data_IF_309019202790
#
_entry.id   IF_309019202790
#
_cell.length_a   1.000
_cell.length_b   1.000
_cell.length_c   1.000
_cell.angle_alpha   90.00
_cell.angle_beta   90.00
_cell.angle_gamma   90.00
#
_symmetry.space_group_name_H-M   'P 1'
#
loop_
_entity.id
_entity.type
_entity.pdbx_description
1 polymer ?
#
# COMPACT_ATOMS: atom_id res chain seq x y z
N UNK A 1 16.60 3.98 -8.26
CA UNK A 1 15.46 4.27 -8.91
C UNK A 1 15.74 3.17 -9.82
N UNK A 2 14.25 2.56 -10.17
CA UNK A 2 14.20 1.37 -10.66
C UNK A 2 13.41 1.85 -12.29
N UNK A 3 14.26 0.95 -12.72
CA UNK A 3 13.54 1.17 -14.78
C UNK A 3 12.91 -0.11 -15.13
N UNK A 4 12.13 0.13 -16.16
CA UNK A 4 11.43 -1.43 -16.70
C UNK A 4 11.52 -0.92 -18.10
N UNK A 5 11.32 -2.51 -18.57
CA UNK A 5 11.70 -2.26 -20.04
C UNK A 5 10.42 -1.18 -20.64
N UNK A 6 10.38 -1.02 -22.18
CA UNK A 6 9.15 0.08 -22.40
C UNK A 6 8.10 -0.60 -22.67
N UNK A 7 7.82 -2.01 -22.54
CA UNK A 7 6.53 -3.01 -22.73
C UNK A 7 6.00 -3.00 -20.82
N UNK A 8 6.54 -2.74 -19.71
CA UNK A 8 6.58 -3.14 -18.63
C UNK A 8 6.51 -1.94 -17.72
N UNK A 9 5.35 -2.06 -16.41
CA UNK A 9 5.29 -0.85 -15.65
C UNK A 9 6.23 -0.68 -14.86
N UNK A 10 6.69 0.49 -13.94
CA UNK A 10 7.87 0.61 -13.37
C UNK A 10 7.31 -0.33 -11.67
N UNK A 11 8.05 -0.91 -11.52
CA UNK A 11 7.21 -1.49 -10.35
C UNK A 11 8.80 -2.03 -9.57
N UNK A 12 8.57 -2.24 -7.61
CA UNK A 12 9.54 -2.93 -7.22
C UNK A 12 8.45 -3.48 -6.23
N UNK A 13 9.43 -4.42 -5.53
CA UNK A 13 9.22 -5.00 -4.23
C UNK A 13 10.35 -4.44 -2.89
N UNK A 14 9.44 -4.41 -1.83
CA UNK A 14 9.93 -3.93 -0.42
C UNK A 14 10.83 -5.73 -0.21
N UNK A 15 11.73 -5.42 0.97
CA UNK A 15 12.19 -6.52 1.83
C UNK A 15 10.75 -6.70 2.81
N UNK A 16 11.19 -7.68 3.34
CA UNK A 16 9.72 -7.79 4.27
C UNK A 16 9.86 -7.45 5.52
N UNK A 17 8.45 -6.41 5.73
CA UNK A 17 8.19 -5.08 7.12
C UNK A 17 7.29 -5.40 7.37
N UNK A 18 7.31 -5.73 9.05
CA UNK A 18 6.45 -5.78 10.02
C UNK A 18 5.05 -5.10 10.15
N UNK A 19 3.81 -5.76 10.00
CA UNK A 19 2.57 -4.92 10.29
C UNK A 19 2.80 -4.73 11.96
N UNK A 20 2.57 -3.63 12.60
CA UNK A 20 2.73 -3.51 13.59
C UNK A 20 1.12 -4.02 14.60
N UNK A 21 1.32 -4.11 15.89
CA UNK A 21 0.02 -4.19 16.39
C UNK A 21 -0.38 -3.37 17.06
N UNK A 22 -1.22 -3.00 16.79
CA UNK A 22 -1.93 -1.90 17.18
C UNK A 22 -2.76 -1.82 18.68
N UNK A 23 -2.69 -0.32 19.57
CA UNK A 23 -3.81 -0.52 20.73
C UNK A 23 -5.22 -0.12 19.98
N UNK A 24 -6.36 -0.93 20.58
CA UNK A 24 -7.59 -0.33 19.83
C UNK A 24 -8.42 0.67 20.42
N UNK A 25 -8.67 1.72 19.63
CA UNK A 25 -9.56 1.88 18.39
C UNK A 25 -8.43 1.87 17.20
N UNK A 26 -7.35 2.33 17.62
CA UNK A 26 -6.05 2.18 16.55
C UNK A 26 -5.74 1.24 15.68
N UNK A 27 -5.65 1.32 14.78
CA UNK A 27 -5.00 0.10 13.48
C UNK A 27 -3.96 0.31 12.93
N UNK A 28 -3.21 -0.38 12.13
CA UNK A 28 -2.02 -0.49 11.33
C UNK A 28 -2.43 -0.36 10.24
N UNK A 29 -1.81 0.79 9.42
CA UNK A 29 -1.68 0.88 8.28
C UNK A 29 -0.24 1.40 7.14
N UNK A 30 -0.56 1.84 5.83
CA UNK A 30 0.53 2.03 5.20
C UNK A 30 0.54 3.09 4.57
N UNK A 31 1.41 4.16 4.71
CA UNK A 31 1.34 5.15 4.21
C UNK A 31 2.37 5.26 3.42
N UNK A 32 1.91 6.27 2.07
CA UNK A 32 3.03 6.59 1.11
C UNK A 32 3.19 7.74 1.03
N UNK A 33 4.58 7.92 0.63
CA UNK A 33 5.47 9.18 0.40
C UNK A 33 5.46 9.44 -1.18
N UNK A 34 4.56 9.95 -1.88
CA UNK A 34 4.67 9.53 -3.56
C UNK A 34 4.74 11.05 -4.54
N UNK A 35 5.19 11.43 -4.97
CA UNK A 35 5.09 12.48 -6.30
C UNK A 35 4.19 11.84 -7.65
N UNK A 36 3.23 12.32 -8.33
CA UNK A 36 3.38 11.05 -9.50
C UNK A 36 2.85 12.80 -10.83
N UNK A 37 3.06 12.04 -11.65
CA UNK A 37 2.76 13.11 -13.24
C UNK A 37 1.35 12.74 -13.01
N UNK A 38 0.64 13.92 -14.62
CA UNK A 38 -0.54 14.05 -14.54
C UNK A 38 -1.17 12.89 -14.72
N UNK A 39 -0.29 11.78 -15.22
CA UNK A 39 -0.87 10.81 -16.03
C UNK A 39 -0.78 9.15 -15.38
N UNK A 40 0.29 9.51 -14.11
CA UNK A 40 0.85 8.78 -13.66
C UNK A 40 0.30 8.31 -11.76
N UNK A 41 0.56 7.29 -11.31
CA UNK A 41 -0.42 6.70 -10.22
C UNK A 41 1.05 5.82 -9.32
N UNK A 42 0.92 5.51 -8.10
CA UNK A 42 1.03 4.42 -7.19
C UNK A 42 0.03 3.39 -7.00
N UNK A 43 -0.06 2.54 -7.61
CA UNK A 43 -1.01 1.03 -6.77
C UNK A 43 0.01 0.39 -5.95
N UNK A 44 -0.55 -0.26 -5.20
CA UNK A 44 0.04 -1.15 -3.84
C UNK A 44 -0.45 -2.76 -3.78
N UNK A 45 0.55 -3.33 -3.83
CA UNK A 45 -0.12 -4.87 -3.02
C UNK A 45 0.73 -5.16 -1.94
N UNK A 46 0.41 -6.10 -1.57
CA UNK A 46 0.86 -6.99 -0.31
C UNK A 46 0.85 -8.05 -0.38
N UNK A 47 2.38 -8.85 -0.07
CA UNK A 47 2.51 -10.12 -0.38
C UNK A 47 3.03 -10.48 0.87
N UNK A 48 2.93 -11.93 0.79
CA UNK A 48 3.54 -12.76 1.95
C UNK A 48 4.94 -12.44 2.21
N UNK A 49 5.34 -12.06 3.10
CA UNK A 49 7.05 -12.34 3.27
C UNK A 49 8.11 -13.43 2.47
N UNK A 50 7.33 -14.74 2.37
CA UNK A 50 8.33 -15.86 1.93
C UNK A 50 7.15 -15.90 0.62
N UNK A 51 6.08 -15.20 0.04
CA UNK A 51 6.20 -16.30 -1.12
C UNK A 51 5.55 -14.66 -2.44
N UNK A 52 5.87 -15.15 -3.60
CA UNK A 52 5.32 -14.29 -4.35
C UNK A 52 3.77 -14.00 -4.62
N UNK A 53 3.21 -14.48 -4.40
CA UNK A 53 1.54 -14.60 -4.02
C UNK A 53 0.98 -13.47 -3.67
N UNK A 54 0.45 -12.68 -4.13
CA UNK A 54 -0.69 -11.65 -3.25
C UNK A 54 -1.07 -12.32 -2.28
N UNK A 55 -2.15 -11.59 -1.26
CA UNK A 55 -2.36 -11.44 0.24
C UNK A 55 -4.00 -11.07 -0.90
N UNK A 56 -4.69 -12.45 -0.66
CA UNK A 56 -6.50 -12.05 -1.57
C UNK A 56 -6.68 -10.59 -1.54
N UNK A 57 -6.69 -10.13 -0.22
CA UNK A 57 -7.65 -8.68 -0.37
C UNK A 57 -6.83 -7.53 -0.57
N UNK A 58 -5.10 -7.50 -0.93
CA UNK A 58 -4.74 -6.76 -1.00
C UNK A 58 -3.64 -6.49 -2.15
N UNK A 59 -4.75 -7.01 -3.27
CA UNK A 59 -4.28 -7.00 -4.62
C UNK A 59 -4.13 -5.88 -5.44
N UNK A 60 -3.07 -5.44 -6.54
CA UNK A 60 -3.32 -4.03 -6.98
C UNK A 60 -4.48 -4.16 -7.68
N UNK A 61 -5.40 -5.05 -8.12
CA UNK A 61 -6.73 -4.48 -8.41
C UNK A 61 -7.49 -3.90 -7.76
N UNK A 62 -7.58 -4.31 -6.75
CA UNK A 62 -8.06 -3.65 -5.45
C UNK A 62 -8.00 -2.67 -5.11
N UNK A 63 -6.36 -2.31 -4.90
CA UNK A 63 -6.29 -1.08 -4.79
C UNK A 63 -6.30 0.07 -5.28
N UNK A 64 -6.72 1.12 -4.38
CA UNK A 64 -6.66 2.48 -4.51
C UNK A 64 -5.98 3.18 -5.29
N UNK A 65 -5.18 3.89 -6.14
CA UNK A 65 -4.88 4.46 -6.80
C UNK A 65 -4.36 5.70 -6.38
N UNK A 66 -3.08 5.92 -5.89
CA UNK A 66 -2.71 7.35 -5.51
C UNK A 66 -2.34 8.25 -6.37
N UNK A 67 -2.54 9.17 -6.76
CA UNK A 67 -2.48 10.72 -7.23
C UNK A 67 -2.25 11.74 -7.14
N UNK A 68 -0.98 12.37 -7.65
CA UNK A 68 -0.97 13.93 -6.92
C UNK A 68 0.60 14.09 -5.98
N UNK A 69 0.26 14.80 -5.25
CA UNK A 69 1.91 15.09 -4.39
C UNK A 69 1.21 15.06 -3.21
N UNK A 70 2.25 13.64 -2.36
CA UNK A 70 1.63 13.65 -0.95
C UNK A 70 2.94 12.62 -0.37
N UNK A 71 2.72 14.03 0.94
CA UNK A 71 3.88 13.66 1.85
C UNK A 71 3.16 12.04 2.70
N UNK A 72 2.31 11.89 3.14
CA UNK A 72 1.60 10.40 3.86
C UNK A 72 0.16 10.55 3.33
N UNK A 73 0.30 9.46 2.56
CA UNK A 73 -0.98 9.10 1.69
C UNK A 73 -1.40 7.58 2.17
N UNK A 74 -2.52 7.23 2.93
CA UNK A 74 -2.63 5.73 3.39
C UNK A 74 -3.11 5.03 2.08
N UNK A 75 -2.78 3.84 1.68
CA UNK A 75 -3.13 2.90 0.59
C UNK A 75 -4.31 2.92 1.22
N UNK A 76 -4.75 1.92 0.33
CA UNK A 76 -6.64 1.09 0.59
C UNK A 76 -6.89 0.30 -0.47
N UNK A 77 -7.90 -0.57 0.10
CA UNK A 77 -8.39 -1.33 -1.07
C UNK A 77 -9.50 -1.57 -0.85
N UNK A 78 -10.28 -1.69 -2.13
CA UNK A 78 -11.32 -2.10 -2.02
C UNK A 78 -11.77 -3.57 -1.42
N UNK A 79 -13.08 -3.70 -0.72
CA UNK A 79 -13.29 -4.88 0.17
C UNK A 79 -14.84 -4.80 0.44
N UNK A 80 -15.86 -5.77 -0.39
CA UNK A 80 -17.06 -5.63 -0.08
C UNK A 80 -17.82 -3.91 -0.21
N UNK A 81 -17.27 -3.48 -1.22
CA UNK A 81 -18.10 -2.37 -1.61
C UNK A 81 -17.62 -0.87 -0.88
N UNK A 82 -16.32 -1.43 0.33
CA UNK A 82 -16.09 -0.39 1.26
C UNK A 82 -14.40 0.10 0.72
N UNK A 83 -13.80 1.10 1.11
CA UNK A 83 -12.73 1.48 0.69
C UNK A 83 -11.98 1.01 2.65
N UNK A 84 -10.93 0.23 2.52
CA UNK A 84 -10.51 -0.03 4.12
C UNK A 84 -8.63 0.61 3.65
N UNK A 85 -8.16 1.00 4.67
CA UNK A 85 -6.97 1.36 5.10
C UNK A 85 -6.49 -0.03 6.16
N UNK A 86 -7.37 -0.04 7.28
CA UNK A 86 -6.66 -1.11 7.87
C UNK A 86 -5.94 -2.71 7.55
N UNK A 87 -5.06 -2.89 8.51
CA UNK A 87 -3.91 -3.65 8.15
C UNK A 87 -3.96 -5.05 9.51
N UNK A 88 -5.11 -4.52 9.98
CA UNK A 88 -5.57 -4.89 11.41
C UNK A 88 -5.27 -6.59 11.27
N UNK A 89 -6.17 -7.54 9.86
CA UNK A 89 -5.98 -9.01 10.30
C UNK A 89 -4.48 -9.42 9.85
N UNK A 90 -3.40 -8.65 9.92
CA UNK A 90 -2.10 -8.74 9.41
C UNK A 90 -1.20 -8.32 10.71
N UNK A 91 -1.88 -7.64 11.35
CA UNK A 91 -0.87 -7.07 13.26
C UNK A 91 -0.03 -8.27 13.32
N UNK A 92 1.16 -7.99 13.72
CA UNK A 92 2.57 -8.97 13.89
C UNK A 92 2.81 -9.93 13.06
N UNK A 93 2.62 -9.34 11.45
CA UNK A 93 2.67 -10.57 10.85
C UNK A 93 3.65 -9.93 9.87
N UNK A 94 5.06 -10.35 9.17
CA UNK A 94 5.94 -9.37 8.09
C UNK A 94 4.93 -10.11 6.53
N UNK A 95 4.98 -8.59 6.08
CA UNK A 95 4.90 -8.41 4.64
C UNK A 95 5.84 -7.89 3.81
N UNK A 96 5.52 -8.39 2.30
CA UNK A 96 6.11 -7.63 1.61
C UNK A 96 5.31 -6.78 1.04
N UNK A 97 5.78 -5.38 0.33
CA UNK A 97 4.85 -4.48 -0.33
C UNK A 97 5.25 -3.86 -2.27
N UNK A 98 4.70 -4.67 -2.84
CA UNK A 98 4.59 -4.37 -4.39
C UNK A 98 3.92 -2.82 -4.52
N UNK A 99 4.63 -2.56 -5.19
CA UNK A 99 4.28 -1.32 -5.82
C UNK A 99 4.21 -0.92 -7.33
N UNK A 100 3.60 -0.54 -8.10
CA UNK A 100 3.28 -0.46 -9.69
C UNK A 100 3.03 1.36 -9.52
N UNK A 101 4.57 1.94 -10.36
CA UNK A 101 4.34 3.45 -10.18
C UNK A 101 5.04 3.69 -11.43
N UNK A 102 3.94 3.75 -12.70
CA UNK A 102 4.16 4.32 -13.80
C UNK A 102 3.54 5.75 -13.27
N UNK A 103 4.69 6.46 -13.63
CA UNK A 103 4.61 7.76 -13.93
C UNK A 103 4.71 8.89 -12.15
N UNK A 104 5.55 8.15 -11.80
CA UNK A 104 5.42 8.15 -9.98
C UNK A 104 6.39 8.33 -9.63
N UNK A 105 7.18 8.74 -8.94
CA UNK A 105 8.31 8.30 -7.68
C UNK A 105 8.05 8.00 -6.23
N UNK A 106 8.16 7.11 -5.70
CA UNK A 106 7.78 6.75 -4.08
C UNK A 106 9.07 6.75 -3.24
N UNK A 107 8.73 8.15 -2.30
CA UNK A 107 9.73 8.09 -1.55
C UNK A 107 10.01 7.25 0.03
N UNK A 108 8.97 6.90 0.51
CA UNK A 108 8.60 6.43 1.36
C UNK A 108 7.58 5.71 1.63
N UNK A 109 7.56 4.28 2.10
CA UNK A 109 6.79 3.39 2.66
C UNK A 109 6.98 3.15 3.91
N UNK A 110 5.85 3.65 4.58
CA UNK A 110 5.64 3.54 6.42
C UNK A 110 4.45 2.59 6.99
N UNK A 111 4.84 1.70 7.56
CA UNK A 111 3.28 0.71 8.46
C UNK A 111 3.43 1.73 9.80
N UNK A 112 2.64 2.27 9.97
CA UNK A 112 2.42 3.29 11.08
C UNK A 112 1.25 2.56 11.86
N UNK A 113 0.76 2.56 13.02
CA UNK A 113 -0.34 2.56 14.00
C UNK A 113 -1.42 4.37 13.77
N UNK A 114 -2.55 4.10 13.87
CA UNK A 114 -3.09 5.00 13.90
C UNK A 114 -3.69 5.37 15.03
N UNK A 115 -4.21 6.48 15.31
CA UNK A 115 -5.03 6.73 16.52
C UNK A 115 -6.10 6.56 17.00
N UNK A 116 -7.27 6.40 15.76
CA UNK A 116 -8.25 6.28 16.15
C UNK A 116 -9.01 4.68 15.32
N UNK A 117 -10.41 5.04 15.12
CA UNK A 117 -10.99 4.15 14.36
C UNK A 117 -11.21 4.31 12.79
N UNK A 118 -11.05 3.47 12.45
CA UNK A 118 -11.08 3.37 10.87
C UNK A 118 -12.50 3.87 10.38
N UNK A 119 -12.31 4.97 9.48
CA UNK A 119 -13.84 5.66 8.73
C UNK A 119 -13.60 4.74 7.42
N UNK A 120 -14.62 4.08 6.94
CA UNK A 120 -15.19 3.41 5.67
C UNK A 120 -15.64 4.02 4.81
N UNK A 121 -14.75 4.29 3.69
CA UNK A 121 -15.67 5.31 2.55
C UNK A 121 -16.34 4.18 1.42
N UNK A 122 -17.32 4.47 1.18
CA UNK A 122 -18.02 3.39 -0.24
C UNK A 122 -18.13 4.30 -1.13
#
# INVERSE_FOLDING_TARGET
MFHASADMLPSFVTVPLLVPTCPPPGFPRLLVNALTSVVGYVAVELRGAHSPDPLPSFTFDLSTRIKGNYIARAASWRQGGHFTQSLAGLAGKSVRVAARIPGAKVFSLTLECTAGKEVKSS
#
